data_IF_863047246807
#
_entry.id   IF_863047246807
#
_cell.length_a   1.000
_cell.length_b   1.000
_cell.length_c   1.000
_cell.angle_alpha   90.00
_cell.angle_beta   90.00
_cell.angle_gamma   90.00
#
_symmetry.space_group_name_H-M   'P 1'
#
loop_
_entity.id
_entity.type
_entity.pdbx_description
1 polymer ?
#
# COMPACT_ATOMS: atom_id res chain seq x y z
N UNK A 1 11.39 6.04 -4.76
CA UNK A 1 10.58 4.87 -4.95
C UNK A 1 9.95 4.08 -3.77
N UNK A 2 8.39 4.59 -4.51
CA UNK A 2 7.44 4.19 -2.93
C UNK A 2 7.95 2.29 -1.92
N UNK A 3 8.71 1.61 -2.64
CA UNK A 3 9.06 0.38 -2.42
C UNK A 3 10.37 0.69 -1.43
N UNK A 4 10.84 1.53 -1.48
CA UNK A 4 12.18 1.32 -0.52
C UNK A 4 12.10 2.31 0.64
N UNK A 5 10.54 2.56 0.64
CA UNK A 5 9.88 3.97 1.72
C UNK A 5 8.93 2.82 2.33
N UNK A 6 8.87 1.91 1.81
CA UNK A 6 7.82 0.83 2.83
C UNK A 6 8.06 -0.61 3.29
N UNK A 7 9.42 -0.04 3.52
CA UNK A 7 10.76 -1.53 3.93
C UNK A 7 10.67 -0.48 5.54
N UNK A 8 10.26 -0.55 6.77
CA UNK A 8 10.50 0.58 7.26
C UNK A 8 11.31 0.12 8.69
N UNK A 9 11.70 -1.22 8.33
CA UNK A 9 13.22 -1.83 9.40
C UNK A 9 14.13 -1.78 8.68
N UNK A 10 14.45 -2.04 7.04
CA UNK A 10 15.25 -2.36 6.08
C UNK A 10 16.02 -3.45 6.32
N UNK A 11 14.78 -4.56 6.64
CA UNK A 11 15.29 -5.89 6.68
C UNK A 11 15.32 -6.43 5.22
N UNK A 12 14.85 -5.83 4.41
CA UNK A 12 14.61 -6.45 3.15
C UNK A 12 13.27 -7.10 2.78
N UNK A 13 12.67 -7.56 3.54
CA UNK A 13 11.04 -8.12 3.83
C UNK A 13 9.51 -6.97 4.21
N UNK A 14 8.81 -7.34 3.55
CA UNK A 14 7.61 -6.20 3.06
C UNK A 14 6.50 -7.27 4.35
N UNK A 15 6.43 -6.74 5.53
CA UNK A 15 5.53 -7.97 6.40
C UNK A 15 4.02 -6.72 5.89
N UNK A 16 3.15 -7.84 6.87
CA UNK A 16 1.70 -6.86 7.04
C UNK A 16 1.76 -5.21 7.91
N UNK A 17 2.98 -6.14 8.87
CA UNK A 17 3.38 -4.84 9.80
C UNK A 17 4.18 -3.45 8.67
N UNK A 18 5.06 -3.67 8.15
CA UNK A 18 5.35 -3.17 7.44
C UNK A 18 4.77 -2.17 6.25
N UNK A 19 3.85 -2.97 5.79
CA UNK A 19 2.36 -2.42 5.45
C UNK A 19 1.47 -1.66 5.94
N UNK A 20 1.05 -1.91 7.31
CA UNK A 20 -0.06 -1.39 7.90
C UNK A 20 1.14 -0.02 8.38
N UNK A 21 1.98 -0.03 8.69
CA UNK A 21 3.04 0.86 9.48
C UNK A 21 3.21 2.52 7.88
N UNK A 22 3.54 1.93 6.81
CA UNK A 22 3.39 2.94 5.33
C UNK A 22 1.87 2.89 5.09
N UNK A 23 0.90 2.20 5.37
CA UNK A 23 -0.81 2.76 4.37
C UNK A 23 -1.22 2.90 5.62
N UNK A 24 -1.68 2.54 7.01
CA UNK A 24 -2.52 2.61 7.53
C UNK A 24 -1.66 3.55 8.86
N UNK A 25 -0.84 3.66 9.11
CA UNK A 25 -0.47 4.48 10.33
C UNK A 25 0.32 5.88 9.67
N UNK A 26 1.16 5.87 8.64
CA UNK A 26 1.70 6.94 7.86
C UNK A 26 0.84 7.84 7.39
N UNK A 27 -0.43 7.28 6.44
CA UNK A 27 -1.26 8.00 6.10
C UNK A 27 -2.57 8.51 6.78
N UNK A 28 -2.85 7.60 7.50
CA UNK A 28 -3.95 8.17 8.85
C UNK A 28 -3.61 9.94 9.51
N UNK A 29 -4.20 10.38 9.13
CA UNK A 29 -4.10 12.16 8.84
C UNK A 29 -4.78 12.06 10.27
N UNK A 30 -5.89 11.85 10.48
CA UNK A 30 -6.94 12.39 11.40
C UNK A 30 -6.89 11.38 12.61
N UNK A 31 -5.92 10.23 12.73
CA UNK A 31 -5.70 9.22 13.60
C UNK A 31 -7.07 8.63 14.16
N UNK A 32 -7.86 8.18 13.51
CA UNK A 32 -8.93 7.41 13.31
C UNK A 32 -8.74 5.92 13.11
N UNK A 33 -7.69 5.71 13.19
CA UNK A 33 -7.27 4.30 12.92
C UNK A 33 -7.58 3.40 11.24
N UNK A 34 -7.95 4.16 10.69
CA UNK A 34 -8.79 4.13 9.03
C UNK A 34 -7.99 5.15 8.19
N UNK A 35 -7.48 5.10 6.98
CA UNK A 35 -7.14 5.40 5.87
C UNK A 35 -7.97 5.65 5.09
N UNK A 36 -8.63 6.83 4.74
CA UNK A 36 -9.77 7.62 3.83
C UNK A 36 -9.26 8.21 2.30
N UNK A 37 -10.00 7.76 1.45
CA UNK A 37 -9.33 7.58 -0.27
C UNK A 37 -8.53 9.60 0.04
N UNK A 38 -9.01 10.17 0.30
CA UNK A 38 -9.05 11.53 0.24
C UNK A 38 -7.02 11.60 1.08
N UNK A 39 -7.43 11.23 2.37
CA UNK A 39 -6.21 11.12 2.94
C UNK A 39 -4.99 10.73 2.23
N UNK A 40 -5.40 9.33 1.80
CA UNK A 40 -4.64 8.53 0.96
C UNK A 40 -3.88 9.32 -0.51
N UNK A 41 -4.89 9.64 -0.92
CA UNK A 41 -4.78 10.49 -2.39
C UNK A 41 -3.71 11.70 -1.93
N UNK A 42 -3.87 12.87 -1.35
CA UNK A 42 -3.28 13.75 -0.93
C UNK A 42 -2.11 13.41 -0.12
N UNK A 43 -1.59 12.46 0.63
CA UNK A 43 -0.73 12.33 1.19
C UNK A 43 0.22 11.70 0.23
N UNK A 44 -0.43 10.35 -1.01
CA UNK A 44 0.35 10.02 -2.32
C UNK A 44 0.88 11.18 -3.12
N UNK A 45 0.12 12.29 -3.65
CA UNK A 45 0.25 13.14 -3.86
C UNK A 45 0.77 14.08 -3.91
N UNK A 46 1.13 14.35 -2.40
CA UNK A 46 2.63 14.93 -1.76
C UNK A 46 3.90 14.24 -1.74
N UNK A 47 4.30 13.15 -1.36
CA UNK A 47 5.11 12.09 -1.52
C UNK A 47 5.72 12.13 -3.00
N UNK A 48 4.83 11.89 -4.20
CA UNK A 48 5.45 11.34 -5.44
C UNK A 48 5.22 12.03 -6.44
N UNK A 49 3.87 13.27 -5.79
CA UNK A 49 3.66 14.49 -6.93
C UNK A 49 3.16 13.56 -8.40
N UNK A 50 2.34 12.52 -8.16
CA UNK A 50 1.65 11.99 -8.86
C UNK A 50 0.36 12.17 -9.35
N UNK A 51 -0.53 12.22 -10.53
CA UNK A 51 -1.71 12.41 -10.68
C UNK A 51 -3.06 11.92 -9.63
N UNK A 52 -3.44 12.52 -9.05
CA UNK A 52 -4.67 12.52 -8.14
C UNK A 52 -5.44 11.12 -8.84
N UNK A 53 -5.59 11.19 -10.06
CA UNK A 53 -6.25 9.92 -10.14
C UNK A 53 -5.91 8.70 -10.03
N UNK A 54 -4.28 8.30 -10.11
CA UNK A 54 -3.69 7.62 -10.36
C UNK A 54 -3.62 6.89 -8.69
N UNK A 55 -3.24 7.76 -7.85
CA UNK A 55 -3.35 7.55 -6.07
C UNK A 55 -4.49 6.68 -6.06
N UNK A 56 -5.43 7.52 -6.71
CA UNK A 56 -6.98 6.71 -6.74
C UNK A 56 -7.21 5.63 -7.29
N UNK A 57 -6.75 5.25 -8.39
CA UNK A 57 -6.29 3.78 -8.56
C UNK A 57 -5.58 2.25 -7.42
N UNK A 58 -4.50 3.26 -7.55
CA UNK A 58 -3.62 2.54 -6.09
C UNK A 58 -4.80 2.29 -4.64
N UNK A 59 -5.23 3.19 -4.64
CA UNK A 59 -6.15 3.12 -3.81
C UNK A 59 -7.04 1.96 -3.54
N UNK A 60 -8.05 1.91 -4.81
CA UNK A 60 -8.55 0.88 -4.87
C UNK A 60 -8.25 -0.45 -5.08
N UNK A 61 -7.02 -0.67 -5.32
CA UNK A 61 -6.57 -1.77 -5.26
C UNK A 61 -5.85 -2.48 -3.78
N UNK A 62 -5.43 -1.41 -2.85
CA UNK A 62 -5.36 -1.67 -2.15
C UNK A 62 -6.68 -1.94 -0.84
N UNK A 63 -7.91 -1.27 -1.48
CA UNK A 63 -8.96 -1.60 -0.73
C UNK A 63 -9.48 -3.13 -1.07
N UNK A 64 -9.24 -3.72 -0.36
CA UNK A 64 -9.51 -5.35 -0.70
C UNK A 64 -10.93 -6.00 -0.63
N UNK A 65 -11.81 -5.18 0.53
CA UNK A 65 -12.67 -5.58 0.41
C UNK A 65 -13.90 -4.66 0.14
N UNK A 66 -13.29 -3.48 -0.25
CA UNK A 66 -14.19 -2.52 -1.45
C UNK A 66 -14.94 -1.72 -0.08
N UNK A 67 -14.23 -1.00 0.93
CA UNK A 67 -15.64 -0.86 1.80
C UNK A 67 -14.72 0.81 1.86
N UNK A 68 -14.31 1.48 0.77
CA UNK A 68 -13.75 2.67 0.92
C UNK A 68 -12.95 3.15 1.76
N UNK A 69 -12.33 2.52 2.75
CA UNK A 69 -10.98 2.79 3.27
C UNK A 69 -9.88 1.84 3.83
N UNK A 70 -8.56 1.91 4.13
CA UNK A 70 -7.60 1.15 4.58
C UNK A 70 -7.54 0.82 5.82
N UNK A 71 -7.49 -0.20 6.33
CA UNK A 71 -7.37 -0.68 7.64
C UNK A 71 -6.57 -1.94 7.30
N UNK A 72 -6.51 -2.60 9.31
CA UNK A 72 -5.87 -3.66 9.19
C UNK A 72 -6.41 -5.20 8.56
N UNK A 73 -7.56 -5.10 7.84
CA UNK A 73 -8.15 -6.60 7.58
C UNK A 73 -7.73 -6.21 5.87
N UNK A 74 -7.78 -4.68 5.41
CA UNK A 74 -6.97 -5.14 3.67
C UNK A 74 -5.71 -5.85 3.73
N UNK A 75 -4.94 -5.96 5.17
CA UNK A 75 -3.64 -5.97 5.13
C UNK A 75 -3.33 -7.67 4.70
N UNK A 76 -3.76 -8.07 5.11
CA UNK A 76 -3.52 -9.74 5.16
C UNK A 76 -3.59 -10.10 3.46
N UNK A 77 -5.16 -9.86 3.25
CA UNK A 77 -5.52 -9.84 1.44
C UNK A 77 -4.22 -9.37 0.58
N UNK A 78 -4.14 -8.29 0.93
CA UNK A 78 -2.87 -7.36 0.03
C UNK A 78 -1.63 -8.22 0.52
N UNK A 79 -1.17 -8.55 1.23
CA UNK A 79 0.68 -10.01 0.93
C UNK A 79 0.17 -10.67 0.37
N UNK A 80 -1.18 -11.59 0.36
CA UNK A 80 -1.62 -12.56 -0.08
C UNK A 80 -1.30 -12.53 -1.34
N UNK A 81 -1.67 -11.25 -2.01
CA UNK A 81 -2.05 -10.97 -3.93
C UNK A 81 -0.52 -10.32 -3.93
N UNK A 82 0.66 -9.81 -3.10
CA UNK A 82 1.79 -9.68 -3.47
C UNK A 82 2.43 -10.34 -3.25
N UNK A 83 2.34 -11.90 -2.34
CA UNK A 83 2.88 -12.70 -2.72
C UNK A 83 3.00 -13.70 -3.71
N UNK A 84 3.53 -13.54 -4.86
CA UNK A 84 3.02 -13.73 -6.17
C UNK A 84 4.08 -15.15 -6.10
N UNK A 85 5.21 -15.30 -5.86
CA UNK A 85 6.04 -16.50 -4.89
C UNK A 85 5.35 -17.88 -4.08
N UNK A 86 4.30 -17.19 -3.50
CA UNK A 86 3.83 -18.57 -2.60
C UNK A 86 4.61 -18.91 -1.30
N UNK A 87 5.72 -18.17 -0.91
CA UNK A 87 6.38 -18.53 0.21
C UNK A 87 6.07 -17.95 1.79
N UNK A 88 4.85 -17.24 1.30
CA UNK A 88 4.22 -16.67 2.70
C UNK A 88 5.58 -15.38 2.95
N UNK A 89 5.77 -14.72 2.40
CA UNK A 89 6.69 -13.48 2.48
C UNK A 89 7.16 -12.95 1.39
N UNK A 90 6.40 -11.84 1.18
CA UNK A 90 6.61 -10.64 0.46
C UNK A 90 8.01 -10.01 0.31
N UNK A 91 8.81 -10.02 -0.60
CA UNK A 91 9.94 -9.38 -0.84
C UNK A 91 9.94 -8.25 -1.70
N UNK A 92 10.76 -7.06 -1.18
CA UNK A 92 10.63 -5.80 -2.06
C UNK A 92 10.31 -6.21 -3.58
N UNK A 93 10.71 -7.11 -4.15
CA UNK A 93 10.80 -7.42 -5.88
C UNK A 93 9.43 -7.57 -5.83
N UNK A 94 8.61 -8.56 -5.62
CA UNK A 94 7.37 -8.70 -5.52
C UNK A 94 6.49 -8.07 -5.03
N UNK A 95 6.89 -6.96 -3.77
CA UNK A 95 6.13 -5.69 -3.63
C UNK A 95 6.03 -4.54 -4.71
N UNK A 96 7.45 -4.38 -5.20
CA UNK A 96 7.87 -3.62 -6.01
C UNK A 96 7.03 -4.25 -7.97
N UNK A 97 7.22 -5.59 -8.41
CA UNK A 97 6.33 -6.40 -9.06
C UNK A 97 5.03 -5.88 -8.91
N UNK A 98 4.40 -5.87 -7.92
CA UNK A 98 2.55 -5.55 -7.77
C UNK A 98 2.34 -4.34 -7.81
N UNK A 99 3.06 -3.31 -7.69
CA UNK A 99 2.59 -2.17 -7.70
C UNK A 99 2.94 -1.52 -9.09
N UNK A 100 4.37 -1.82 -9.72
CA UNK A 100 4.13 -2.27 -10.82
C UNK A 100 3.62 -2.62 -11.95
N UNK A 101 2.51 -3.67 -11.65
CA UNK A 101 1.86 -4.42 -12.30
C UNK A 101 0.36 -3.23 -12.14
N UNK A 102 0.00 -2.49 -11.17
CA UNK A 102 -1.07 -1.35 -11.13
C UNK A 102 -1.04 -0.33 -11.93
N UNK A 103 0.81 0.00 -12.03
CA UNK A 103 1.11 1.42 -12.77
C UNK A 103 0.76 0.99 -14.32
N UNK A 104 1.09 -0.34 -14.80
CA UNK A 104 1.05 -0.97 -15.90
C UNK A 104 -0.62 -1.22 -16.46
N UNK A 105 -1.59 -0.96 -15.59
CA UNK A 105 -2.69 -1.54 -15.56
C UNK A 105 -3.79 -0.36 -15.58
N UNK A 106 -3.56 1.13 -15.55
CA UNK A 106 -3.70 1.96 -15.97
C UNK A 106 -3.44 2.46 -17.93
#
# INVERSE_FOLDING_TARGET
MVVTDADHNDDGLITGIDVAEYFVINYDHDKNDVVDEAEFVRQWHNSFHDEEAFAQHIFHHLDTDDNGKLDLSDVDPLIKRADTSGDGIVQIAEFKAYLEAIYNAC
#
